data_IF_050856089406
#
_entry.id   IF_050856089406
#
_cell.length_a   1.000
_cell.length_b   1.000
_cell.length_c   1.000
_cell.angle_alpha   90.00
_cell.angle_beta   90.00
_cell.angle_gamma   90.00
#
_symmetry.space_group_name_H-M   'P 1'
#
loop_
_entity.id
_entity.type
_entity.pdbx_description
1 polymer ?
#
# COMPACT_ATOMS: atom_id res chain seq x y z
N UNK A 1 -20.90 -1.11 41.29
CA UNK A 1 -19.53 -1.34 40.72
C UNK A 1 -19.93 -1.97 39.09
N UNK A 2 -20.28 -1.01 38.34
CA UNK A 2 -20.98 -2.19 36.68
C UNK A 2 -20.92 -0.96 35.64
N UNK A 3 -20.87 0.21 36.03
CA UNK A 3 -20.58 1.45 34.81
C UNK A 3 -19.16 1.91 34.29
N UNK A 4 -17.92 1.12 34.49
CA UNK A 4 -16.89 1.96 34.34
C UNK A 4 -16.04 0.88 33.37
N UNK A 5 -16.41 0.46 32.58
CA UNK A 5 -16.07 -0.48 31.58
C UNK A 5 -16.50 -0.10 29.93
N UNK A 6 -16.77 1.15 29.69
CA UNK A 6 -17.64 1.12 28.11
C UNK A 6 -16.57 2.67 27.98
N UNK A 7 -15.50 3.23 27.88
CA UNK A 7 -15.04 4.26 27.15
C UNK A 7 -13.39 4.49 26.39
N UNK A 8 -13.46 3.30 26.01
CA UNK A 8 -11.55 2.73 25.60
C UNK A 8 -12.11 2.32 23.95
N UNK A 9 -13.50 2.79 23.31
CA UNK A 9 -13.09 1.88 21.81
C UNK A 9 -12.97 3.39 20.72
N UNK A 10 -12.61 4.28 20.79
CA UNK A 10 -12.77 5.55 19.97
C UNK A 10 -11.49 6.49 19.23
N UNK A 11 -10.57 5.57 19.85
CA UNK A 11 -9.48 6.42 19.52
C UNK A 11 -9.07 5.93 18.26
N UNK A 12 -9.67 5.36 17.28
CA UNK A 12 -8.85 4.78 16.11
C UNK A 12 -7.63 5.99 14.84
N UNK A 13 -6.79 5.47 15.01
CA UNK A 13 -5.84 6.66 14.49
C UNK A 13 -6.49 6.69 13.66
N UNK A 14 -6.68 7.00 11.64
CA UNK A 14 -7.30 6.83 11.22
C UNK A 14 -5.60 6.88 10.54
N UNK A 15 -4.67 5.81 10.47
CA UNK A 15 -3.88 4.99 9.55
C UNK A 15 -3.66 5.76 8.21
N UNK A 16 -3.34 6.65 7.73
CA UNK A 16 -3.54 6.94 5.81
C UNK A 16 -2.84 5.92 5.29
N UNK A 17 -2.89 4.76 5.34
CA UNK A 17 -2.56 3.71 4.71
C UNK A 17 -3.46 3.13 3.75
N UNK A 18 -2.34 2.58 2.44
CA UNK A 18 -3.50 2.26 1.33
C UNK A 18 -4.04 0.59 1.64
N UNK A 19 -5.01 0.19 1.08
CA UNK A 19 -5.23 -1.16 0.98
C UNK A 19 -5.05 -1.76 -0.43
N UNK A 20 -5.61 -2.76 -0.79
CA UNK A 20 -4.85 -3.83 -1.66
C UNK A 20 -5.55 -2.75 -3.28
N UNK A 21 -6.88 -2.40 -3.10
CA UNK A 21 -7.20 -1.73 -3.78
C UNK A 21 -7.14 -0.56 -4.44
N UNK A 22 -6.51 0.37 -3.60
CA UNK A 22 -5.71 1.57 -3.90
C UNK A 22 -4.30 1.41 -4.49
N UNK A 23 -3.58 0.11 -4.06
CA UNK A 23 -2.21 0.06 -4.69
C UNK A 23 -2.20 -0.50 -6.42
N UNK A 24 -3.79 -1.11 -6.09
CA UNK A 24 -4.03 -1.80 -7.97
C UNK A 24 -4.37 -0.58 -8.59
N UNK A 25 -5.22 0.54 -8.03
CA UNK A 25 -5.67 1.45 -8.52
C UNK A 25 -4.26 2.86 -8.96
N UNK A 26 -3.45 2.93 -8.11
CA UNK A 26 -2.54 3.68 -8.25
C UNK A 26 -1.57 2.93 -9.43
N UNK A 27 -1.26 1.64 -9.51
CA UNK A 27 -0.33 1.34 -10.18
C UNK A 27 -1.02 1.26 -12.13
N UNK A 28 -2.13 0.67 -11.66
CA UNK A 28 -3.04 1.05 -12.99
C UNK A 28 -2.85 2.64 -14.19
N UNK A 29 -3.61 3.72 -12.91
CA UNK A 29 -3.15 5.11 -13.50
C UNK A 29 -1.64 5.29 -13.57
N UNK A 30 -0.84 4.58 -12.90
CA UNK A 30 0.74 5.97 -13.00
C UNK A 30 1.39 5.08 -14.55
N UNK A 31 0.46 3.82 -14.90
CA UNK A 31 0.80 3.36 -16.58
C UNK A 31 0.63 4.21 -17.60
N UNK A 32 -0.75 5.40 -17.54
CA UNK A 32 -1.51 6.12 -18.11
C UNK A 32 -0.78 7.34 -18.39
N UNK A 33 0.09 7.78 -17.35
CA UNK A 33 0.92 9.23 -16.97
C UNK A 33 2.82 8.93 -17.63
N UNK A 34 2.92 7.66 -18.21
CA UNK A 34 4.08 7.41 -18.88
C UNK A 34 4.49 8.23 -19.79
N UNK A 35 5.17 9.42 -19.45
CA UNK A 35 5.92 9.91 -20.78
C UNK A 35 5.93 9.97 -21.96
N UNK A 36 7.20 8.96 -21.87
CA UNK A 36 7.73 7.73 -23.19
C UNK A 36 6.73 6.64 -23.92
N UNK A 37 6.78 7.46 -24.90
CA UNK A 37 6.00 6.51 -25.72
C UNK A 37 6.07 5.24 -26.02
N UNK A 38 7.32 4.60 -25.80
CA UNK A 38 7.95 2.83 -26.06
C UNK A 38 7.64 2.56 -24.95
N UNK A 39 7.92 3.08 -23.72
CA UNK A 39 7.23 2.70 -21.81
C UNK A 39 6.18 2.41 -22.23
N UNK A 40 5.37 3.17 -22.42
CA UNK A 40 3.69 3.61 -22.09
C UNK A 40 3.20 2.01 -23.33
N UNK A 41 3.93 2.27 -24.20
CA UNK A 41 3.15 1.00 -25.35
C UNK A 41 3.42 -0.47 -24.28
N UNK A 42 4.96 -0.46 -23.76
CA UNK A 42 5.35 -1.67 -23.00
C UNK A 42 4.20 -2.17 -22.00
N UNK A 43 4.69 -0.97 -21.38
CA UNK A 43 3.69 -1.14 -19.77
C UNK A 43 1.84 -1.35 -19.73
N UNK A 44 1.61 -0.85 -20.64
CA UNK A 44 -0.13 -1.10 -21.51
C UNK A 44 0.19 -2.05 -21.86
N UNK A 45 0.55 -2.42 -22.37
CA UNK A 45 0.68 -4.24 -22.84
C UNK A 45 0.56 -5.38 -21.86
N UNK A 46 1.10 -4.76 -20.53
CA UNK A 46 0.57 -5.55 -19.17
C UNK A 46 0.29 -4.84 -18.15
N UNK A 47 -0.60 -4.18 -18.15
CA UNK A 47 -1.49 -3.41 -17.39
C UNK A 47 -1.91 -4.18 -16.67
N UNK A 48 -2.71 -5.51 -16.26
CA UNK A 48 -3.47 -6.34 -15.86
C UNK A 48 -2.28 -7.26 -15.26
N UNK A 49 -1.16 -7.50 -15.34
CA UNK A 49 -0.61 -8.51 -14.71
C UNK A 49 0.19 -7.55 -13.63
N UNK A 50 0.69 -6.26 -14.00
CA UNK A 50 0.81 -5.32 -13.08
C UNK A 50 0.33 -4.68 -12.22
N UNK A 51 -1.11 -4.42 -12.28
CA UNK A 51 -1.99 -4.05 -11.89
C UNK A 51 -2.01 -5.24 -10.86
N UNK A 52 -2.57 -6.42 -10.84
CA UNK A 52 -2.97 -7.66 -10.15
C UNK A 52 -1.50 -8.07 -8.83
N UNK A 53 -0.66 -7.88 -9.52
CA UNK A 53 0.82 -7.99 -8.98
C UNK A 53 1.07 -6.59 -7.99
N UNK A 54 0.71 -5.47 -8.26
CA UNK A 54 0.48 -4.65 -7.11
C UNK A 54 1.11 -4.58 -5.41
N UNK A 55 0.02 -5.38 -5.48
CA UNK A 55 -0.27 -5.99 -3.72
C UNK A 55 0.65 -7.08 -3.53
N UNK A 56 1.23 -7.92 -4.41
CA UNK A 56 2.24 -8.53 -3.85
C UNK A 56 3.68 -8.04 -2.50
N UNK A 57 3.89 -6.82 -2.66
CA UNK A 57 4.83 -6.46 -1.52
C UNK A 57 3.78 -6.59 0.51
N UNK A 58 2.76 -6.15 0.06
CA UNK A 58 1.48 -6.46 1.44
C UNK A 58 1.39 -7.56 1.41
N UNK A 59 1.04 -8.81 0.56
CA UNK A 59 0.90 -10.11 0.88
C UNK A 59 2.06 -10.84 1.36
N UNK A 60 3.30 -10.38 1.29
CA UNK A 60 4.46 -10.96 1.74
C UNK A 60 4.95 -10.64 3.01
N UNK A 61 3.94 -9.74 3.45
CA UNK A 61 4.65 -9.23 4.92
C UNK A 61 4.52 -9.82 5.82
N UNK A 62 3.99 -10.53 5.75
CA UNK A 62 3.69 -11.51 7.27
C UNK A 62 4.64 -12.96 6.68
N UNK A 63 4.73 -13.49 5.45
CA UNK A 63 5.62 -14.22 5.50
C UNK A 63 7.17 -14.33 4.85
N UNK A 64 7.91 -13.30 4.69
CA UNK A 64 9.16 -12.54 4.24
C UNK A 64 9.26 -11.97 5.63
N UNK A 65 11.03 -12.13 6.83
CA UNK A 65 11.12 -11.69 7.58
C UNK A 65 11.94 -10.52 6.91
N UNK A 66 11.44 -9.46 7.57
CA UNK A 66 12.05 -7.91 7.12
C UNK A 66 11.35 -7.34 6.47
N UNK A 67 10.44 -8.14 5.64
CA UNK A 67 9.06 -7.39 4.42
C UNK A 67 8.14 -5.89 5.07
N UNK A 68 8.38 -6.19 6.45
CA UNK A 68 6.90 -5.46 7.01
C UNK A 68 7.39 -3.92 6.94
N UNK A 69 8.75 -3.92 7.60
CA UNK A 69 9.73 -2.62 7.68
C UNK A 69 10.02 -1.83 6.81
N UNK A 70 9.63 -2.82 5.66
CA UNK A 70 9.86 -1.47 3.94
C UNK A 70 8.49 -0.83 3.76
N UNK A 71 7.72 -1.03 4.67
CA UNK A 71 6.00 -0.14 3.86
C UNK A 71 5.75 0.82 4.89
N UNK A 72 6.58 1.62 5.39
CA UNK A 72 7.05 2.79 5.77
C UNK A 72 8.02 3.15 6.55
N UNK A 73 8.32 4.60 6.90
CA UNK A 73 9.42 5.20 6.76
C UNK A 73 9.70 6.01 8.64
N UNK A 74 10.06 5.44 9.77
CA UNK A 74 10.23 6.27 10.64
C UNK A 74 10.68 7.46 10.22
N UNK A 75 10.19 8.91 10.70
CA UNK A 75 11.21 9.91 10.48
C UNK A 75 11.94 10.53 11.63
N UNK A 76 11.57 9.88 12.46
CA UNK A 76 12.06 10.01 14.33
C UNK A 76 12.95 9.52 14.44
N UNK A 77 13.46 8.37 13.88
CA UNK A 77 14.81 7.48 13.56
C UNK A 77 15.81 7.84 13.11
N UNK A 78 15.74 8.95 11.91
CA UNK A 78 16.70 9.59 11.23
C UNK A 78 17.25 11.05 11.56
N UNK A 79 18.26 10.74 12.46
CA UNK A 79 18.93 11.62 12.78
C UNK A 79 19.95 12.08 11.73
#
# INVERSE_FOLDING_TARGET
MKTFFIVLAFVSNTAYGWGFYSHKLINRHAVYLLPNQSLFRFFKANIDYLTENAVNPDKRRHTQEGEACRHYIDLDTYH
#
